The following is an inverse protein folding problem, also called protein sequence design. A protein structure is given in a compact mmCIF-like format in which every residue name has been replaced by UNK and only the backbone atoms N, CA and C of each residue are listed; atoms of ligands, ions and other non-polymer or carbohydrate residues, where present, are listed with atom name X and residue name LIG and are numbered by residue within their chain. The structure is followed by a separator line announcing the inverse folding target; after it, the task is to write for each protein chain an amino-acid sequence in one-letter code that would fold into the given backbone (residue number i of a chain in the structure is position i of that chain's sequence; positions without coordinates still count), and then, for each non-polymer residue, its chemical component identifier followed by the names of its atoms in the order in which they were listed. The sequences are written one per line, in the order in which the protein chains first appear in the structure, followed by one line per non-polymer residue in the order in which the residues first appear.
data_IF_794084312242
#
_entry.id   IF_794084312242
#
_cell.length_a   1.000
_cell.length_b   1.000
_cell.length_c   1.000
_cell.angle_alpha   90.00
_cell.angle_beta   90.00
_cell.angle_gamma   90.00
#
_symmetry.space_group_name_H-M   'P 1'
#
loop_
_entity.id
_entity.type
_entity.pdbx_description
1 polymer ?
#
# COMPACT_ATOMS: atom_id res chain seq x y z
N UNK A 1 -14.38 19.65 -20.12
CA UNK A 1 -15.15 18.53 -19.56
C UNK A 1 -14.25 17.60 -19.06
N UNK A 2 -14.86 16.67 -17.59
CA UNK A 2 -13.85 15.75 -17.38
C UNK A 2 -13.95 14.26 -18.12
N UNK A 3 -13.06 13.67 -18.42
CA UNK A 3 -12.57 12.63 -19.44
C UNK A 3 -12.38 11.56 -18.32
N UNK A 4 -12.48 10.10 -18.61
CA UNK A 4 -11.84 8.92 -18.65
C UNK A 4 -10.22 8.63 -19.44
N UNK A 5 -9.27 9.07 -18.50
CA UNK A 5 -7.73 9.03 -19.55
C UNK A 5 -7.61 7.48 -19.21
N UNK A 6 -7.05 6.69 -20.42
CA UNK A 6 -7.01 5.62 -20.75
C UNK A 6 -4.81 5.26 -20.83
N UNK A 7 -4.35 6.44 -20.44
CA UNK A 7 -2.94 6.30 -20.83
C UNK A 7 -2.26 5.58 -19.19
N UNK A 8 -0.88 4.73 -19.77
CA UNK A 8 -0.16 4.70 -18.43
C UNK A 8 0.16 5.68 -17.69
N UNK A 9 -0.23 5.98 -16.45
CA UNK A 9 0.22 6.71 -15.57
C UNK A 9 2.22 6.97 -15.90
N UNK A 10 2.69 7.98 -15.71
CA UNK A 10 4.09 8.40 -15.66
C UNK A 10 4.68 7.98 -14.08
N UNK A 11 5.75 6.89 -14.03
CA UNK A 11 6.65 6.67 -12.60
C UNK A 11 6.25 8.04 -11.95
N UNK A 12 6.55 9.23 -12.36
CA UNK A 12 6.97 10.77 -11.72
C UNK A 12 6.20 11.45 -11.84
N UNK A 13 4.44 11.17 -12.18
CA UNK A 13 3.49 11.90 -11.69
C UNK A 13 2.72 10.48 -10.57
N UNK A 14 3.05 9.31 -10.17
CA UNK A 14 2.75 8.57 -9.24
C UNK A 14 3.79 8.88 -7.97
N UNK A 15 4.57 8.81 -7.99
CA UNK A 15 5.49 9.53 -7.18
C UNK A 15 5.22 10.79 -6.24
N UNK A 16 4.14 11.72 -6.92
CA UNK A 16 3.95 13.12 -6.70
C UNK A 16 2.50 12.16 -5.68
N UNK A 17 1.92 11.44 -5.35
CA UNK A 17 0.77 10.94 -5.03
C UNK A 17 1.38 10.61 -3.06
N UNK A 18 0.69 10.94 -2.36
CA UNK A 18 1.43 10.83 -1.19
C UNK A 18 1.56 9.42 -0.34
N UNK A 19 2.63 8.91 0.77
CA UNK A 19 2.54 8.20 1.36
C UNK A 19 1.01 7.80 2.20
N UNK A 20 1.03 6.58 2.25
CA UNK A 20 -0.14 6.18 3.21
C UNK A 20 -0.15 7.07 4.72
N UNK A 21 1.44 6.77 5.39
CA UNK A 21 2.00 7.57 6.34
C UNK A 21 1.21 9.14 6.07
N UNK A 22 1.43 9.92 5.23
CA UNK A 22 0.82 11.43 4.90
C UNK A 22 -0.90 11.19 4.61
N UNK A 23 -1.77 10.45 4.71
CA UNK A 23 -3.08 10.53 4.49
C UNK A 23 -3.81 9.66 5.72
N UNK A 24 -2.80 9.32 6.62
CA UNK A 24 -3.60 8.45 7.74
C UNK A 24 -5.22 8.84 8.65
N UNK A 25 -4.83 10.59 8.79
CA UNK A 25 -5.93 11.02 9.01
C UNK A 25 -7.25 11.73 8.38
N UNK A 26 -6.96 11.74 6.98
CA UNK A 26 -8.06 11.98 5.47
C UNK A 26 -9.28 11.34 6.16
N UNK A 27 -9.47 10.24 6.87
CA UNK A 27 -10.92 9.57 6.73
C UNK A 27 -11.86 10.25 8.00
N UNK A 28 -11.18 10.88 8.96
CA UNK A 28 -11.90 11.64 9.99
C UNK A 28 -11.76 12.74 9.69
N UNK A 29 -10.64 13.48 8.81
CA UNK A 29 -10.90 14.70 8.57
C UNK A 29 -11.93 15.32 6.98
N UNK A 30 -12.21 14.21 6.20
CA UNK A 30 -12.82 14.69 4.84
C UNK A 30 -14.46 13.34 5.20
N UNK A 31 -15.06 13.27 6.70
CA UNK A 31 -15.79 11.96 6.92
C UNK A 31 -17.20 12.42 6.08
N UNK A 32 -17.44 14.34 6.14
CA UNK A 32 -18.54 14.56 5.49
C UNK A 32 -17.91 14.01 3.76
N UNK A 33 -16.60 14.43 3.50
CA UNK A 33 -16.84 14.34 1.91
C UNK A 33 -17.11 13.10 1.22
N UNK A 34 -16.28 11.76 2.06
CA UNK A 34 -16.56 10.35 2.11
C UNK A 34 -18.46 10.07 1.73
N UNK A 35 -19.03 10.63 3.27
CA UNK A 35 -20.41 10.47 2.69
C UNK A 35 -21.05 11.27 1.53
N UNK A 36 -20.46 12.21 1.14
CA UNK A 36 -21.16 13.04 0.07
C UNK A 36 -20.51 11.57 -1.72
N UNK A 37 -19.77 11.72 -1.49
CA UNK A 37 -19.16 11.02 -2.16
C UNK A 37 -19.46 9.64 -2.59
N UNK A 38 -19.73 8.50 -1.53
CA UNK A 38 -20.54 7.19 -1.59
C UNK A 38 -21.89 7.76 -1.49
N UNK A 39 -22.74 8.77 -1.42
CA UNK A 39 -23.97 9.22 -1.89
C UNK A 39 -23.76 9.01 -3.08
N UNK A 40 -22.77 9.64 -3.93
CA UNK A 40 -23.10 9.92 -5.39
C UNK A 40 -23.27 8.66 -6.13
N UNK A 41 -21.92 7.26 -5.70
CA UNK A 41 -22.12 6.33 -6.21
C UNK A 41 -23.55 5.59 -6.18
N UNK A 42 -24.52 5.44 -5.15
CA UNK A 42 -25.79 5.23 -4.95
C UNK A 42 -26.60 6.00 -5.64
N UNK A 43 -26.37 7.41 -5.55
CA UNK A 43 -27.50 8.02 -6.86
C UNK A 43 -27.20 8.04 -8.38
N UNK A 44 -26.35 7.32 -8.83
CA UNK A 44 -25.78 7.04 -10.19
C UNK A 44 -26.31 5.55 -10.44
N UNK A 45 -26.06 4.31 -8.98
CA UNK A 45 -26.89 3.45 -9.00
C UNK A 45 -25.24 2.58 -9.57
N UNK A 46 -24.42 3.08 -9.01
CA UNK A 46 -22.92 2.01 -9.90
C UNK A 46 -23.02 0.82 -8.89
N UNK A 47 -21.94 -0.06 -9.77
CA UNK A 47 -21.61 -1.44 -8.97
C UNK A 47 -21.34 -1.33 -7.99
N UNK A 48 -21.48 -2.27 -6.80
CA UNK A 48 -20.78 -2.47 -5.47
C UNK A 48 -18.99 -2.85 -5.29
N UNK A 49 -19.11 -2.80 -6.26
CA UNK A 49 -17.43 -3.04 -6.96
C UNK A 49 -16.38 -1.33 -7.30
N UNK A 50 -17.44 -0.59 -7.09
CA UNK A 50 -17.15 0.59 -7.18
C UNK A 50 -17.09 1.52 -5.71
N UNK A 51 -16.20 1.55 -5.74
CA UNK A 51 -15.54 2.32 -4.17
C UNK A 51 -15.20 3.54 -4.02
N UNK A 52 -15.14 4.09 -2.88
CA UNK A 52 -14.32 5.60 -3.05
C UNK A 52 -13.19 5.12 -2.09
N UNK A 53 -12.10 5.45 -2.92
CA UNK A 53 -10.59 4.73 -2.29
C UNK A 53 -9.46 6.52 -1.58
N UNK A 54 -8.88 5.99 -0.21
CA UNK A 54 -7.83 6.93 0.24
C UNK A 54 -6.82 6.60 -1.01
N UNK A 55 -6.39 7.61 -1.49
CA UNK A 55 -5.35 7.84 -2.41
C UNK A 55 -4.15 7.75 -1.46
N UNK A 56 -3.18 6.63 -1.89
CA UNK A 56 -1.72 6.77 -1.38
C UNK A 56 -1.36 6.13 -2.36
N UNK A 57 0.34 5.68 -2.08
CA UNK A 57 1.10 5.35 -2.78
C UNK A 57 2.36 4.30 -1.85
N UNK A 58 2.72 3.03 -1.92
CA UNK A 58 3.25 2.05 -1.17
C UNK A 58 4.83 2.32 -0.78
N UNK A 59 5.23 2.39 -2.21
CA UNK A 59 6.56 2.73 -2.42
C UNK A 59 6.71 3.71 -3.77
N UNK A 60 8.29 4.28 -4.18
CA UNK A 60 8.35 4.86 -5.64
C UNK A 60 8.62 3.65 -6.54
N UNK A 61 7.72 4.19 -7.74
CA UNK A 61 7.62 3.70 -9.35
C UNK A 61 9.45 3.96 -9.92
N UNK A 62 9.89 3.05 -10.86
CA UNK A 62 11.01 3.70 -11.52
C UNK A 62 10.93 4.15 -12.87
N UNK A 63 11.67 4.99 -13.80
CA UNK A 63 10.90 5.04 -14.82
C UNK A 63 10.25 3.65 -15.68
N UNK A 64 9.35 3.78 -16.37
CA UNK A 64 8.87 3.16 -16.72
C UNK A 64 7.85 1.55 -16.31
N UNK A 65 8.06 1.94 -14.87
CA UNK A 65 7.23 1.28 -14.36
C UNK A 65 5.68 1.57 -14.03
N UNK A 66 4.65 0.77 -13.90
CA UNK A 66 3.50 1.19 -13.05
C UNK A 66 3.60 0.22 -12.19
N UNK A 67 2.28 0.91 -10.68
CA UNK A 67 2.03 -0.63 -10.35
C UNK A 67 1.06 -0.87 -10.27
N UNK A 68 0.79 -2.63 -10.09
CA UNK A 68 -0.01 -3.39 -10.73
C UNK A 68 -0.29 -4.55 -9.72
N UNK A 69 -1.60 -4.67 -9.52
CA UNK A 69 -2.29 -5.73 -8.60
C UNK A 69 -2.81 -7.09 -9.31
N UNK A 70 -2.25 -7.86 -9.00
CA UNK A 70 -2.47 -9.66 -9.83
C UNK A 70 -2.94 -10.46 -8.67
N UNK A 71 -3.70 -11.04 -8.85
CA UNK A 71 -4.38 -12.18 -8.11
C UNK A 71 -4.03 -13.78 -8.51
N UNK A 72 -3.22 -14.03 -7.19
CA UNK A 72 -2.65 -15.18 -6.51
C UNK A 72 -3.23 -16.49 -5.74
N UNK A 73 -3.86 -17.38 -6.47
CA UNK A 73 -3.81 -18.15 -5.20
C UNK A 73 -2.97 -19.09 -4.50
N UNK A 74 -3.11 -18.56 -3.34
CA UNK A 74 -2.50 -18.89 -2.01
C UNK A 74 -2.97 -20.40 -0.98
N UNK A 75 -2.42 -21.67 -1.30
CA UNK A 75 -2.64 -23.04 -0.90
C UNK A 75 -3.35 -22.87 0.63
N UNK A 76 -4.44 -22.97 1.09
CA UNK A 76 -5.83 -22.87 2.30
C UNK A 76 -5.79 -22.13 2.34
N UNK A 77 -5.51 -20.82 1.78
CA UNK A 77 -5.86 -19.09 1.55
C UNK A 77 -6.90 -18.61 0.97
N UNK A 78 -6.81 -19.36 -0.21
CA UNK A 78 -7.79 -19.38 -1.61
C UNK A 78 -7.29 -17.76 -2.44
N UNK A 79 -7.70 -16.78 -2.84
CA UNK A 79 -7.38 -15.74 -3.52
C UNK A 79 -6.49 -14.58 -2.82
N UNK A 80 -5.55 -14.13 -3.13
CA UNK A 80 -4.87 -13.37 -2.44
C UNK A 80 -4.11 -12.00 -3.80
N UNK A 81 -4.43 -11.01 -3.18
CA UNK A 81 -4.14 -9.74 -4.13
C UNK A 81 -2.59 -9.67 -4.15
N UNK A 82 -1.72 -9.94 -4.61
CA UNK A 82 -0.14 -9.08 -4.69
C UNK A 82 0.04 -7.92 -5.40
N UNK A 83 0.61 -7.10 -5.09
CA UNK A 83 0.75 -5.35 -5.84
C UNK A 83 1.98 -4.83 -5.99
N UNK A 84 2.52 -4.69 -7.28
CA UNK A 84 4.14 -5.06 -6.83
C UNK A 84 4.38 -3.79 -8.62
N UNK A 85 5.75 -3.17 -8.50
CA UNK A 85 5.63 -2.63 -9.80
C UNK A 85 6.10 -3.36 -10.97
N UNK A 86 5.37 -3.28 -11.85
CA UNK A 86 5.74 -3.96 -13.51
C UNK A 86 6.15 -3.05 -14.33
N UNK A 87 7.14 -3.59 -15.46
CA UNK A 87 7.08 -2.43 -16.46
C UNK A 87 5.47 -2.15 -17.29
N UNK A 88 5.36 -0.98 -17.47
CA UNK A 88 4.23 -0.88 -18.42
C UNK A 88 4.46 -1.34 -19.94
N UNK A 89 5.04 -1.67 -20.50
CA UNK A 89 5.14 -2.25 -21.76
C UNK A 89 5.17 -3.74 -22.00
N UNK A 90 5.18 -4.40 -20.70
CA UNK A 90 4.85 -5.62 -20.54
C UNK A 90 3.40 -6.20 -21.15
N UNK A 91 3.29 -6.98 -22.54
CA UNK A 91 2.00 -7.77 -23.37
C UNK A 91 1.02 -8.33 -22.43
N UNK A 92 1.16 -7.61 -21.13
CA UNK A 92 -0.64 -8.10 -20.37
C UNK A 92 -1.58 -6.56 -20.81
N UNK A 93 -2.53 -6.89 -20.47
CA UNK A 93 -4.01 -5.81 -20.25
C UNK A 93 -3.67 -5.38 -19.21
N UNK A 94 -3.50 -4.15 -19.03
CA UNK A 94 -3.87 -3.64 -17.52
C UNK A 94 -4.92 -3.01 -17.27
N UNK A 95 -5.64 -3.57 -16.63
CA UNK A 95 -7.06 -2.48 -16.40
C UNK A 95 -6.92 -1.65 -15.09
N UNK A 96 -7.50 -0.20 -15.47
CA UNK A 96 -7.41 0.66 -14.06
C UNK A 96 -8.18 -0.05 -13.01
N UNK A 97 -7.47 -0.13 -11.65
CA UNK A 97 -7.46 -0.29 -10.65
C UNK A 97 -8.24 0.54 -9.27
N UNK A 98 -7.29 1.72 -9.01
CA UNK A 98 -7.42 2.75 -8.49
C UNK A 98 -7.46 4.34 -9.47
N UNK A 99 -8.12 5.16 -9.32
CA UNK A 99 -8.43 6.01 -10.29
C UNK A 99 -8.21 7.55 -9.37
N UNK A 100 -7.77 8.41 -9.43
CA UNK A 100 -7.32 9.97 -9.00
C UNK A 100 -8.23 11.07 -10.47
N UNK A 101 -8.36 12.19 -9.26
CA UNK A 101 -8.28 13.21 -10.29
C UNK A 101 -6.98 14.41 -10.41
N UNK A 102 -6.70 13.90 -11.54
CA UNK A 102 -5.76 14.85 -11.95
C UNK A 102 -6.07 16.34 -11.69
N UNK A 103 -4.20 17.16 -12.56
CA UNK A 103 -4.22 18.62 -12.20
C UNK A 103 -5.18 19.17 -13.18
N UNK A 104 -5.68 18.50 -14.30
CA UNK A 104 -6.38 18.72 -15.28
C UNK A 104 -7.77 18.80 -14.82
N UNK A 105 -7.91 18.41 -13.81
CA UNK A 105 -9.25 17.78 -13.59
C UNK A 105 -10.08 16.17 -14.31
N UNK A 106 -9.48 15.56 -15.43
CA UNK A 106 -9.92 14.46 -15.64
C UNK A 106 -9.43 13.00 -14.51
N UNK A 107 -10.37 12.12 -15.29
CA UNK A 107 -10.06 10.66 -14.20
C UNK A 107 -8.95 10.27 -14.39
N UNK A 108 -8.06 10.16 -13.79
CA UNK A 108 -6.79 8.63 -14.37
C UNK A 108 -6.99 7.58 -13.44
N UNK A 109 -5.87 6.56 -13.97
CA UNK A 109 -5.69 5.56 -13.49
C UNK A 109 -4.42 5.75 -12.69
N UNK A 110 -4.17 5.63 -12.03
CA UNK A 110 -2.53 5.77 -10.83
C UNK A 110 -2.65 3.91 -10.28
N UNK A 111 -2.95 3.01 -10.07
CA UNK A 111 -3.02 1.81 -9.97
C UNK A 111 -3.59 0.63 -10.79
N UNK A 112 -3.34 -0.47 -11.28
CA UNK A 112 -3.64 -1.40 -12.44
C UNK A 112 -3.69 -2.39 -12.26
N UNK A 113 -4.87 -3.39 -12.58
CA UNK A 113 -4.89 -4.70 -12.14
C UNK A 113 -5.00 -5.79 -13.63
N UNK A 114 -4.46 -7.01 -13.30
CA UNK A 114 -4.28 -8.00 -14.44
C UNK A 114 -6.13 -8.11 -14.82
N UNK A 115 -7.16 -8.04 -14.67
CA UNK A 115 -8.45 -8.45 -14.95
C UNK A 115 -9.07 -7.16 -14.54
N UNK A 116 -10.35 -7.36 -15.49
CA UNK A 116 -11.43 -6.14 -15.79
C UNK A 116 -12.28 -6.04 -14.78
N UNK A 117 -12.10 -5.00 -14.01
CA UNK A 117 -13.25 -4.64 -13.00
C UNK A 117 -14.79 -4.02 -13.94
N UNK A 118 -15.79 -3.17 -13.61
CA UNK A 118 -16.64 -2.84 -14.17
C UNK A 118 -16.09 -1.49 -15.13
N UNK A 119 -16.96 -1.58 -16.27
CA UNK A 119 -16.84 -0.86 -16.77
C UNK A 119 -17.91 0.73 -16.23
N UNK A 120 -16.87 2.08 -16.13
CA UNK A 120 -17.20 3.22 -15.19
C UNK A 120 -17.57 4.13 -16.64
N UNK A 121 -16.72 3.83 -18.08
CA UNK A 121 -16.91 4.68 -19.21
C UNK A 121 -18.19 4.79 -20.00
N UNK A 122 -19.13 4.26 -19.29
CA UNK A 122 -20.71 4.59 -20.08
C UNK A 122 -21.27 6.11 -18.52
N UNK A 123 -20.61 5.76 -17.11
CA UNK A 123 -21.60 6.90 -16.62
C UNK A 123 -20.67 8.45 -16.65
N UNK A 124 -20.56 8.54 -17.89
CA UNK A 124 -20.13 10.17 -18.50
C UNK A 124 -20.35 11.01 -17.51
N UNK A 125 -21.94 11.27 -17.11
CA UNK A 125 -22.65 12.13 -15.94
C UNK A 125 -21.86 12.02 -14.53
N UNK A 126 -21.39 10.56 -14.02
CA UNK A 126 -20.86 10.69 -13.08
C UNK A 126 -20.02 10.88 -12.97
N UNK A 127 -18.79 10.62 -13.83
CA UNK A 127 -17.55 10.72 -13.83
C UNK A 127 -17.47 12.18 -13.81
N UNK A 128 -18.02 13.58 -14.60
CA UNK A 128 -18.12 14.54 -14.47
C UNK A 128 -18.75 14.96 -12.92
N UNK A 129 -19.46 14.53 -12.13
CA UNK A 129 -19.87 15.35 -11.28
C UNK A 129 -18.93 15.08 -10.03
N UNK A 130 -18.18 13.54 -10.32
CA UNK A 130 -17.53 13.09 -8.92
C UNK A 130 -15.51 14.05 -9.02
N UNK A 131 -15.51 14.52 -10.59
CA UNK A 131 -14.66 14.78 -10.43
C UNK A 131 -14.63 16.20 -10.12
N UNK A 132 -16.48 17.08 -10.44
CA UNK A 132 -15.95 18.31 -9.94
C UNK A 132 -16.00 18.69 -8.85
N UNK A 133 -16.72 17.78 -7.64
CA UNK A 133 -16.78 17.37 -6.46
C UNK A 133 -15.36 17.24 -5.95
N UNK A 134 -14.75 16.75 -6.25
CA UNK A 134 -13.02 16.39 -5.84
C UNK A 134 -12.42 17.97 -5.95
N UNK A 135 -12.19 18.17 -7.41
CA UNK A 135 -11.90 19.60 -7.44
C UNK A 135 -12.30 20.49 -6.95
N UNK A 136 -13.46 21.25 -6.42
CA UNK A 136 -14.14 22.24 -5.92
C UNK A 136 -13.89 22.00 -4.55
N UNK A 137 -13.80 20.79 -3.95
CA UNK A 137 -13.26 20.48 -2.57
C UNK A 137 -12.15 20.31 -2.09
N UNK A 138 -11.18 20.47 -2.94
CA UNK A 138 -9.54 19.99 -2.99
C UNK A 138 -9.30 18.61 -2.22
N UNK A 139 -9.83 17.59 -3.26
CA UNK A 139 -9.31 16.22 -2.53
C UNK A 139 -8.55 15.05 -3.61
N UNK A 140 -8.17 16.06 -4.23
CA UNK A 140 -7.68 15.48 -5.83
C UNK A 140 -6.26 14.13 -4.93
N UNK A 141 -5.57 14.94 -3.98
CA UNK A 141 -4.62 14.03 -3.27
C UNK A 141 -4.73 13.16 -1.64
N UNK A 142 -6.55 13.11 -1.67
CA UNK A 142 -7.03 12.50 -0.96
C UNK A 142 -8.59 11.59 -1.36
N UNK A 143 -8.82 11.93 -1.72
CA UNK A 143 -9.86 10.60 -2.52
C UNK A 143 -10.02 10.60 -3.70
N UNK A 144 -10.27 8.76 -4.05
CA UNK A 144 -10.34 8.90 -5.55
C UNK A 144 -11.28 7.78 -5.52
N UNK A 145 -11.02 6.62 -6.81
CA UNK A 145 -11.97 5.56 -7.05
C UNK A 145 -11.36 4.24 -6.74
N UNK A 146 -12.05 3.32 -6.33
CA UNK A 146 -11.52 2.01 -6.39
C UNK A 146 -12.50 1.30 -7.27
N UNK A 147 -11.61 0.32 -7.92
CA UNK A 147 -12.62 -0.57 -9.01
C UNK A 147 -12.34 -2.11 -8.62
N UNK A 148 -12.82 -2.59 -8.12
CA UNK A 148 -12.69 -3.96 -7.81
C UNK A 148 -12.91 -4.88 -9.20
N UNK A 149 -12.39 -6.03 -9.19
CA UNK A 149 -12.50 -6.96 -10.33
C UNK A 149 -13.75 -8.18 -9.71
N UNK A 150 -13.34 -8.61 -8.73
CA UNK A 150 -14.41 -9.47 -8.04
C UNK A 150 -14.41 -8.66 -6.61
N UNK A 151 -15.66 -9.13 -5.80
CA UNK A 151 -16.44 -9.28 -5.06
C UNK A 151 -15.32 -9.92 -3.92
N UNK A 152 -14.43 -9.13 -3.13
CA UNK A 152 -14.11 -9.89 -2.80
C UNK A 152 -14.80 -9.81 -0.94
N UNK A 153 -15.18 -10.86 -1.00
CA UNK A 153 -16.26 -11.28 0.78
C UNK A 153 -15.35 -11.10 2.07
N UNK A 154 -14.16 -10.76 1.84
CA UNK A 154 -13.60 -10.44 3.23
C UNK A 154 -12.73 -9.62 3.60
N UNK A 155 -13.08 -8.79 4.15
CA UNK A 155 -11.88 -7.40 4.41
C UNK A 155 -10.51 -8.41 4.17
N UNK A 156 -9.74 -7.48 3.66
CA UNK A 156 -8.09 -7.61 3.94
C UNK A 156 -7.28 -6.58 5.09
N UNK A 157 -6.01 -6.92 4.89
CA UNK A 157 -4.94 -6.13 5.47
C UNK A 157 -3.86 -6.10 4.67
N UNK A 158 -3.33 -4.42 4.03
CA UNK A 158 -2.40 -5.26 3.36
C UNK A 158 -1.09 -4.79 3.72
N UNK A 159 0.03 -5.76 3.53
CA UNK A 159 1.47 -6.20 3.94
C UNK A 159 1.92 -5.43 3.27
N UNK A 160 2.77 -4.19 3.70
CA UNK A 160 4.18 -4.21 2.94
C UNK A 160 4.95 -4.68 2.91
N UNK A 161 6.09 -5.26 1.90
CA UNK A 161 7.29 -5.97 1.68
C UNK A 161 8.13 -5.01 0.82
N UNK A 162 8.69 -4.48 1.40
CA UNK A 162 10.03 -3.04 0.69
C UNK A 162 10.85 -3.69 0.67
N UNK A 163 11.79 -4.94 1.06
CA UNK A 163 12.50 -5.14 0.09
C UNK A 163 12.36 -6.01 -1.16
N UNK A 164 10.88 -6.11 -1.53
CA UNK A 164 10.50 -6.84 -2.69
C UNK A 164 9.56 -5.84 -3.60
N UNK A 165 9.29 -4.29 -3.17
CA UNK A 165 8.83 -3.48 -4.17
C UNK A 165 7.20 -4.35 -4.34
N UNK A 166 6.91 -4.72 -2.63
CA UNK A 166 5.65 -5.43 -3.35
C UNK A 166 4.51 -5.17 -1.78
N UNK A 167 3.24 -5.35 -1.99
CA UNK A 167 2.31 -4.87 -0.82
C UNK A 167 1.54 -6.49 -1.36
N UNK A 168 1.09 -6.96 -0.23
CA UNK A 168 0.17 -8.46 0.18
C UNK A 168 -1.19 -7.90 0.92
N UNK A 169 -2.39 -8.15 -0.20
CA UNK A 169 -3.83 -8.26 0.90
C UNK A 169 -3.75 -9.85 1.31
N UNK A 170 -3.29 -9.77 2.61
CA UNK A 170 -3.52 -10.66 3.88
C UNK A 170 -4.89 -10.42 4.05
N UNK A 171 -5.75 -11.86 3.76
CA UNK A 171 -7.36 -12.15 4.72
C UNK A 171 -7.27 -11.59 6.22
N UNK A 172 -8.27 -10.85 6.56
CA UNK A 172 -8.47 -10.37 7.87
C UNK A 172 -8.57 -11.34 8.98
N UNK A 173 -8.82 -12.18 8.86
CA UNK A 173 -8.74 -13.36 9.66
C UNK A 173 -7.31 -14.03 10.12
N UNK A 174 -6.34 -13.24 9.19
CA UNK A 174 -4.74 -13.88 9.57
C UNK A 174 -4.50 -13.06 10.18
N UNK A 175 -3.72 -13.01 11.43
CA UNK A 175 -3.33 -12.45 12.55
C UNK A 175 -1.91 -12.01 12.12
N UNK A 176 -1.62 -9.98 12.42
CA UNK A 176 -0.50 -9.60 11.89
C UNK A 176 0.13 -9.38 12.91
N UNK A 177 1.33 -9.35 12.59
CA UNK A 177 2.78 -9.34 14.19
C UNK A 177 2.25 -7.53 14.59
N UNK A 178 2.08 -7.77 16.15
CA UNK A 178 2.85 -6.35 16.71
C UNK A 178 3.41 -5.24 16.11
N UNK A 179 3.12 -4.15 15.02
CA UNK A 179 4.07 -2.68 14.87
C UNK A 179 3.28 -2.00 15.84
N UNK A 180 4.88 -1.20 16.93
CA UNK A 180 4.49 -0.02 17.07
C UNK A 180 4.85 1.00 16.05
N UNK A 181 5.15 0.71 15.15
CA UNK A 181 4.83 1.76 13.55
C UNK A 181 3.74 1.34 13.03
N UNK A 182 2.92 0.68 13.28
CA UNK A 182 1.53 -0.54 12.71
C UNK A 182 0.57 0.76 12.78
N UNK A 183 -0.74 1.12 12.07
CA UNK A 183 -1.57 1.81 12.08
C UNK A 183 -2.77 1.31 10.88
N UNK A 184 -4.11 1.41 11.98
CA UNK A 184 -4.94 0.95 11.55
C UNK A 184 -5.81 2.28 10.61
N UNK A 185 -5.77 1.84 9.44
CA UNK A 185 -6.91 2.79 8.52
C UNK A 185 -7.48 1.73 7.35
N UNK A 186 -8.74 2.84 7.23
CA UNK A 186 -9.74 1.96 6.14
C UNK A 186 -9.13 2.93 4.50
N UNK A 187 -8.85 2.45 3.86
CA UNK A 187 -8.42 2.80 2.15
C UNK A 187 -9.21 2.53 1.50
N UNK A 188 -10.69 1.92 2.12
CA UNK A 188 -12.13 1.99 1.12
C UNK A 188 -13.11 2.44 1.92
N UNK A 189 -13.95 2.92 0.75
CA UNK A 189 -15.40 3.66 1.65
C UNK A 189 -16.19 2.82 0.46
N UNK A 190 -17.34 1.81 0.97
CA UNK A 190 -18.11 1.84 0.46
C UNK A 190 -19.63 2.39 0.67
N UNK A 191 -21.07 2.21 -0.05
CA UNK A 191 -22.01 2.64 0.24
C UNK A 191 -22.99 2.23 1.73
N UNK A 192 -22.68 1.60 2.12
CA UNK A 192 -22.36 0.55 3.52
C UNK A 192 -21.94 1.34 4.62
N UNK A 193 -20.35 1.22 4.00
CA UNK A 193 -19.87 2.43 5.49
C UNK A 193 -20.28 3.51 5.57
N UNK A 194 -21.10 4.24 5.29
CA UNK A 194 -21.59 5.45 5.14
C UNK A 194 -22.96 5.51 6.51
N UNK A 195 -23.80 4.08 6.31
CA UNK A 195 -25.06 4.33 7.01
C UNK A 195 -24.49 3.77 8.55
N UNK A 196 -23.46 2.72 8.96
CA UNK A 196 -23.21 2.25 9.83
C UNK A 196 -22.56 3.60 10.53
N UNK A 197 -21.55 4.06 10.41
CA UNK A 197 -21.24 5.82 10.94
C UNK A 197 -21.99 6.51 11.45
N UNK A 198 -22.90 6.73 10.83
CA UNK A 198 -23.99 7.40 10.57
C UNK A 198 -25.07 7.07 11.77
N UNK A 199 -25.60 5.45 11.95
CA UNK A 199 -26.40 4.96 13.16
C UNK A 199 -25.36 5.02 14.66
N UNK A 200 -23.92 4.70 14.52
CA UNK A 200 -23.36 4.62 15.90
C UNK A 200 -23.27 6.40 16.23
N UNK A 201 -22.67 7.55 15.74
CA UNK A 201 -23.39 8.96 16.29
C UNK A 201 -24.65 9.09 16.61
N UNK A 202 -25.68 8.50 16.57
CA UNK A 202 -26.66 8.76 16.76
C UNK A 202 -27.69 7.80 18.07
N UNK A 203 -26.12 6.81 18.49
CA UNK A 203 -26.52 6.64 19.65
C UNK A 203 -25.80 7.11 20.81
N UNK A 204 -26.44 7.76 21.51
CA UNK A 204 -25.78 8.37 22.96
C UNK A 204 -24.78 7.20 23.94
N UNK A 205 -24.02 6.68 23.40
CA UNK A 205 -22.78 5.98 24.05
C UNK A 205 -21.53 5.54 24.07
N UNK A 206 -20.90 6.33 23.88
CA UNK A 206 -19.74 6.22 23.74
C UNK A 206 -18.63 5.45 24.79
N UNK A 207 -19.59 4.58 25.89
CA UNK A 207 -18.45 3.76 26.37
C UNK A 207 -18.39 2.17 26.35
N UNK A 208 -18.89 1.98 24.81
CA UNK A 208 -19.15 0.41 24.83
C UNK A 208 -17.91 0.38 23.48
N UNK A 209 -17.71 1.11 23.32
CA UNK A 209 -17.13 0.66 21.33
C UNK A 209 -15.31 0.52 21.95
N UNK A 210 -15.25 0.16 22.36
CA UNK A 210 -13.76 -0.51 23.11
C UNK A 210 -13.40 -1.67 23.25
N UNK A 211 -14.72 -2.48 23.23
CA UNK A 211 -14.78 -3.87 23.10
C UNK A 211 -15.19 -4.72 21.93
N UNK A 212 -14.16 -5.75 21.56
CA UNK A 212 -14.15 -6.27 20.43
C UNK A 212 -15.34 -6.88 20.42
N UNK A 213 -16.52 -6.61 19.38
CA UNK A 213 -17.48 -7.28 19.10
C UNK A 213 -16.54 -8.27 18.16
N UNK A 214 -16.62 -9.89 18.00
CA UNK A 214 -16.77 -10.59 17.13
C UNK A 214 -17.99 -11.23 16.42
N UNK A 215 -18.65 -10.57 15.31
CA UNK A 215 -20.00 -11.27 14.75
C UNK A 215 -20.43 -10.70 13.77
N UNK A 216 -20.33 -9.61 12.91
CA UNK A 216 -20.25 -9.18 11.39
C UNK A 216 -19.44 -8.77 10.77
N UNK A 217 -19.34 -9.27 10.03
CA UNK A 217 -18.23 -9.02 8.89
C UNK A 217 -18.39 -7.71 7.94
N UNK A 218 -17.36 -6.60 8.85
CA UNK A 218 -16.99 -5.21 8.43
C UNK A 218 -16.65 -5.23 7.10
N UNK A 219 -17.17 -5.13 6.02
CA UNK A 219 -15.97 -5.34 4.93
C UNK A 219 -15.36 -3.75 4.27
N UNK A 220 -14.12 -4.08 5.55
CA UNK A 220 -13.49 -3.08 5.40
C UNK A 220 -11.70 -3.41 4.64
N UNK A 221 -11.46 -2.70 3.87
CA UNK A 221 -10.16 -2.81 3.70
C UNK A 221 -9.22 -1.78 5.05
N UNK A 222 -8.71 -2.62 5.65
CA UNK A 222 -8.12 -2.26 6.72
C UNK A 222 -6.48 -2.54 6.78
N UNK A 223 -5.75 -1.01 5.93
CA UNK A 223 -4.50 -1.53 6.01
C UNK A 223 -4.16 -1.03 6.95
N UNK A 224 -3.21 -1.96 7.55
CA UNK A 224 -1.80 -2.56 9.07
C UNK A 224 -0.79 -2.15 8.02
N UNK A 225 -0.34 -0.84 8.26
CA UNK A 225 1.29 -0.87 8.05
C UNK A 225 2.25 -1.51 9.00
N UNK A 226 3.39 -2.26 8.35
CA UNK A 226 3.88 -2.61 9.28
C UNK A 226 5.61 -2.17 8.75
N UNK A 227 5.78 -0.58 9.08
CA UNK A 227 6.95 -0.32 9.71
C UNK A 227 7.77 -0.75 10.54
N UNK A 228 9.29 -0.55 10.43
CA UNK A 228 9.99 -1.09 11.97
C UNK A 228 11.22 -0.60 11.84
N UNK A 229 11.87 0.11 12.94
CA UNK A 229 12.57 1.16 13.45
C UNK A 229 14.02 0.47 13.42
N UNK A 230 15.22 0.64 13.39
CA UNK A 230 15.73 0.64 13.28
C UNK A 230 16.98 0.82 14.42
N UNK A 231 16.63 0.31 15.92
CA UNK A 231 17.13 0.62 16.60
C UNK A 231 17.62 -0.50 17.90
N UNK A 232 18.60 -0.99 18.85
CA UNK A 232 18.83 -1.79 19.97
C UNK A 232 19.36 -3.30 18.73
N UNK A 233 20.24 -3.23 17.90
CA UNK A 233 21.36 -4.17 18.43
C UNK A 233 22.33 -3.64 18.19
N UNK A 234 22.62 -2.88 19.62
CA UNK A 234 24.26 -2.31 20.37
C UNK A 234 24.89 -3.31 19.59
N UNK A 235 25.76 -3.84 18.72
CA UNK A 235 26.67 -4.81 18.74
C UNK A 235 27.69 -3.64 19.86
N UNK A 236 28.45 -3.96 21.41
CA UNK A 236 29.24 -3.97 21.95
C UNK A 236 30.91 -3.86 20.76
N UNK A 237 30.99 -3.14 20.41
CA UNK A 237 32.14 -3.58 19.84
C UNK A 237 33.22 -3.60 21.16
N UNK A 238 33.64 -4.93 21.09
CA UNK A 238 34.44 -5.58 21.64
C UNK A 238 36.08 -4.72 21.73
N UNK A 239 36.05 -3.62 22.58
CA UNK A 239 37.44 -3.13 22.90
C UNK A 239 38.62 -4.25 22.84
N UNK A 240 39.19 -4.57 22.11
CA UNK A 240 40.29 -5.16 22.12
C UNK A 240 41.86 -4.53 22.44
N UNK A 241 42.17 -3.42 23.04
CA UNK A 241 43.36 -3.21 23.25
C UNK A 241 44.39 -4.48 23.66
N UNK A 242 45.31 -4.36 22.60
CA UNK A 242 46.96 -4.79 23.11
C UNK A 242 47.84 -4.16 22.15
N UNK A 243 48.53 -3.42 22.75
CA UNK A 243 49.83 -2.55 22.13
C UNK A 243 50.55 -2.99 21.28
N UNK A 244 50.86 -2.79 19.84
CA UNK A 244 52.44 -2.83 20.26
C UNK A 244 53.42 -1.37 19.24
N UNK A 245 54.28 -0.73 19.49
CA UNK A 245 55.13 0.15 19.31
C UNK A 245 55.65 -0.29 17.74
N UNK A 246 56.10 0.60 16.73
CA UNK A 246 57.91 1.18 16.15
C UNK A 246 57.47 1.28 15.05
N UNK A 247 57.96 2.58 14.90
CA UNK A 247 59.22 3.20 13.91
C UNK A 247 58.52 3.89 12.47
N UNK A 248 58.79 4.89 12.26
CA UNK A 248 59.49 5.67 11.42
C UNK A 248 58.97 5.62 9.89
N UNK A 249 58.48 6.59 9.27
CA UNK A 249 58.68 7.74 8.56
C UNK A 249 59.57 7.18 7.11
N UNK A 250 58.63 7.42 6.07
CA UNK A 250 59.15 8.16 4.55
C UNK A 250 57.80 8.83 3.99
N UNK A 251 58.05 9.87 3.34
CA UNK A 251 57.48 10.92 2.45
C UNK A 251 57.60 10.69 1.01
N UNK A 252 57.11 10.57 0.18
CA UNK A 252 57.08 11.10 -1.63
C UNK A 252 55.89 10.63 -1.87
N UNK A 253 55.02 11.69 -1.93
CA UNK A 253 54.67 12.76 -3.52
C UNK A 253 54.36 11.59 -4.49
N UNK A 254 53.28 11.98 -4.93
CA UNK A 254 52.68 12.43 -6.65
C UNK A 254 51.88 11.20 -6.88
N UNK A 255 50.80 11.13 -7.70
CA UNK A 255 49.79 11.13 -9.10
C UNK A 255 49.28 9.96 -8.69
N UNK A 256 47.61 9.81 -8.99
CA UNK A 256 46.90 9.73 -9.58
C UNK A 256 45.33 10.01 -9.48
N UNK A 257 44.98 11.11 -10.39
CA UNK A 257 43.41 11.40 -10.78
C UNK A 257 42.91 10.32 -11.08
N UNK A 258 42.19 10.06 -10.08
CA UNK A 258 41.21 8.64 -9.94
C UNK A 258 39.52 9.36 -10.24
N UNK A 259 38.88 9.45 -11.35
CA UNK A 259 37.58 9.57 -11.30
C UNK A 259 36.67 8.25 -10.77
N UNK A 260 36.77 8.61 -8.97
CA UNK A 260 35.93 6.82 -8.55
C UNK A 260 34.38 8.03 -8.69
N UNK A 261 33.56 7.67 -9.46
CA UNK A 261 31.82 8.19 -9.67
C UNK A 261 31.38 6.74 -8.81
N UNK A 262 31.72 6.86 -7.08
CA UNK A 262 30.80 5.71 -6.51
C UNK A 262 29.55 6.58 -5.98
N UNK A 263 28.58 5.78 -7.40
CA UNK A 263 27.39 5.91 -7.44
C UNK A 263 27.02 4.74 -6.23
N UNK A 264 27.09 5.35 -4.93
CA UNK A 264 26.29 4.73 -3.45
C UNK A 264 24.88 4.90 -3.55
N UNK A 265 24.26 3.82 -4.54
CA UNK A 265 22.90 3.34 -4.53
C UNK A 265 22.95 3.09 -2.53
N UNK A 266 22.92 4.14 -1.66
CA UNK A 266 22.84 3.89 -0.10
C UNK A 266 21.22 3.33 -0.26
N UNK A 267 21.19 1.70 -0.73
CA UNK A 267 20.00 0.98 -0.52
C UNK A 267 19.89 0.64 0.88
N UNK A 268 19.39 1.42 1.97
CA UNK A 268 19.01 1.00 2.83
C UNK A 268 19.59 -0.52 3.88
N UNK A 269 20.10 -0.35 4.25
CA UNK A 269 20.70 -1.45 5.13
C UNK A 269 20.18 -1.90 6.48
N UNK A 270 18.92 -2.17 6.56
CA UNK A 270 18.18 -2.85 7.43
C UNK A 270 17.02 -2.42 7.15
N UNK A 271 16.00 -3.38 7.70
CA UNK A 271 14.00 -3.03 8.39
C UNK A 271 13.36 -3.69 6.65
N UNK A 272 13.39 -4.95 6.55
CA UNK A 272 12.51 -5.40 5.59
C UNK A 272 11.91 -6.72 6.10
N UNK A 273 11.14 -7.42 5.29
CA UNK A 273 11.11 -9.06 5.11
C UNK A 273 12.43 -9.25 4.38
N UNK A 274 13.17 -10.18 4.97
CA UNK A 274 14.36 -11.17 4.60
C UNK A 274 14.32 -12.67 4.07
N UNK A 275 14.58 -13.36 3.11
CA UNK A 275 14.50 -14.68 3.28
C UNK A 275 15.77 -15.02 3.01
N UNK A 276 16.20 -15.72 4.09
CA UNK A 276 17.59 -16.45 4.36
C UNK A 276 17.80 -18.05 3.65
N UNK A 277 18.52 -18.39 3.16
CA UNK A 277 18.44 -19.55 1.90
C UNK A 277 19.33 -20.27 3.28
N UNK A 278 19.24 -21.42 3.61
CA UNK A 278 19.28 -22.80 3.89
C UNK A 278 18.11 -23.30 5.02
N UNK A 279 17.42 -24.66 5.18
CA UNK A 279 16.78 -25.46 5.18
C UNK A 279 15.30 -25.42 5.86
N UNK A 280 15.62 -23.85 6.55
CA UNK A 280 14.63 -23.65 6.91
C UNK A 280 14.12 -21.77 6.66
N UNK A 281 13.30 -21.06 5.53
CA UNK A 281 13.16 -19.98 5.63
C UNK A 281 13.05 -19.66 6.43
N UNK A 282 13.96 -18.53 7.04
CA UNK A 282 13.33 -17.37 8.40
C UNK A 282 12.73 -16.54 7.68
N UNK A 283 11.57 -15.90 7.88
CA UNK A 283 10.66 -15.07 7.45
C UNK A 283 10.80 -14.04 8.95
N UNK A 284 11.54 -12.58 8.62
CA UNK A 284 11.72 -11.92 9.96
C UNK A 284 10.73 -10.88 9.17
N UNK A 285 9.43 -10.40 9.85
CA UNK A 285 8.92 -9.77 9.89
C UNK A 285 8.75 -8.79 11.38
N UNK A 286 9.06 -7.10 11.51
CA UNK A 286 9.34 -6.70 13.12
C UNK A 286 10.45 -6.98 13.46
N UNK A 287 11.78 -7.14 12.87
CA UNK A 287 13.19 -7.57 13.07
C UNK A 287 12.03 -9.36 14.39
N UNK A 288 10.98 -9.66 14.14
CA UNK A 288 10.44 -10.65 14.45
C UNK A 288 10.61 -12.06 13.72
N UNK A 289 11.05 -13.15 14.34
CA UNK A 289 10.79 -14.24 13.05
C UNK A 289 9.50 -14.70 13.18
N UNK A 290 8.88 -14.78 12.39
CA UNK A 290 7.79 -15.24 12.06
C UNK A 290 7.55 -16.94 12.67
N UNK A 291 6.80 -17.26 12.87
CA UNK A 291 6.39 -19.06 13.28
C UNK A 291 6.40 -19.40 12.02
N UNK A 292 6.82 -20.46 11.62
CA UNK A 292 6.61 -21.00 10.26
C UNK A 292 5.20 -21.77 10.45
N UNK A 293 4.43 -22.20 11.74
CA UNK A 293 3.59 -22.78 11.67
C UNK A 293 2.18 -21.87 11.10
N UNK A 294 2.68 -20.53 11.46
CA UNK A 294 1.23 -19.31 11.54
C UNK A 294 0.91 -19.14 10.05
N UNK A 295 -0.32 -19.07 9.92
CA UNK A 295 -1.11 -18.22 8.57
C UNK A 295 -0.28 -17.17 7.91
N UNK A 296 0.09 -16.19 8.42
CA UNK A 296 0.78 -15.35 7.62
C UNK A 296 2.61 -15.91 7.01
N UNK A 297 3.00 -16.70 7.78
CA UNK A 297 4.59 -17.16 7.85
C UNK A 297 4.07 -17.86 6.09
N UNK A 298 2.93 -18.65 6.00
CA UNK A 298 2.32 -19.66 4.73
C UNK A 298 2.36 -18.84 3.61
N UNK A 299 1.56 -17.37 4.17
CA UNK A 299 1.64 -16.68 2.68
C UNK A 299 2.25 -16.11 2.20
N UNK A 300 2.84 -15.28 3.17
CA UNK A 300 4.35 -14.51 2.49
C UNK A 300 5.34 -15.45 2.26
N UNK A 301 5.59 -17.00 2.69
CA UNK A 301 6.67 -17.48 2.32
C UNK A 301 6.49 -18.23 0.56
N UNK A 302 5.17 -18.26 0.58
CA UNK A 302 4.27 -18.48 -0.93
C UNK A 302 4.05 -17.82 -2.55
N UNK A 303 4.32 -16.38 -0.88
CA UNK A 303 4.83 -15.33 -2.39
C UNK A 303 6.00 -14.89 -2.81
N UNK A 304 6.69 -14.82 -1.39
CA UNK A 304 8.06 -14.79 -1.76
C UNK A 304 8.38 -16.00 -2.90
N UNK A 305 8.34 -17.40 -3.13
CA UNK A 305 8.26 -18.43 -4.00
C UNK A 305 8.08 -18.00 -5.63
N UNK A 306 7.17 -16.95 -5.42
CA UNK A 306 6.56 -16.83 -7.03
C UNK A 306 6.73 -15.26 -7.45
N UNK A 307 7.73 -14.37 -6.71
CA UNK A 307 8.27 -13.56 -7.11
C UNK A 307 9.76 -13.35 -7.84
#
# INVERSE_FOLDING_TARGET
MAILINDALSSAVYNTLPHMDDVMGVPEDNANDIADLTALLERYKLDDRVRIKLIHIQFHLKEGEVFAARDVTVPNFGLTNIMQAVPAKKHQPLYGHHYFVNSDGDLATYEYMSQPGPDISQYRSFIREFCQIVRKRRLQHKLGLSLRHAEQIHGTSELEYPAKRTCIDVPAEVPLPYSPLGFDTTTEFSRESATIENSLKNEQGAELAKQHLPGKCNVYCKYSKHRFDEAELGLSDGNTTIDNDSSDGHITSDTDDSESSSDHDDFDRGHGLYVINGRSRQINLAGRKLDSRAALYKIVSFVSDIL
#
